data_IF_403674008303
#
_entry.id   IF_403674008303
#
_cell.length_a   1.000
_cell.length_b   1.000
_cell.length_c   1.000
_cell.angle_alpha   90.00
_cell.angle_beta   90.00
_cell.angle_gamma   90.00
#
_symmetry.space_group_name_H-M   'P 1'
#
loop_
_entity.id
_entity.type
_entity.pdbx_description
1 polymer ?
#
# COMPACT_ATOMS: atom_id res chain seq x y z
N UNK A 1 1.80 5.06 -0.91
CA UNK A 1 2.71 4.74 0.32
C UNK A 1 4.14 4.66 -0.32
N UNK A 2 4.02 3.74 -1.50
CA UNK A 2 5.71 3.82 -2.17
C UNK A 2 6.50 5.49 -2.66
N UNK A 3 5.56 5.87 -2.89
CA UNK A 3 5.69 7.25 -3.34
C UNK A 3 5.84 8.62 -2.24
N UNK A 4 5.15 8.58 -1.19
CA UNK A 4 5.80 9.30 0.42
C UNK A 4 7.15 8.52 0.68
N UNK A 5 7.52 7.56 0.74
CA UNK A 5 8.50 6.49 1.27
C UNK A 5 9.72 7.55 0.55
N UNK A 6 9.80 7.64 -0.89
CA UNK A 6 10.71 8.48 -1.50
C UNK A 6 10.72 9.65 -1.44
N UNK A 7 9.35 10.13 -1.05
CA UNK A 7 9.05 11.99 -1.00
C UNK A 7 10.14 12.08 0.29
N UNK A 8 10.03 11.38 1.59
CA UNK A 8 10.48 11.69 3.22
C UNK A 8 11.86 10.90 3.09
N UNK A 9 12.64 10.10 1.84
CA UNK A 9 13.89 9.50 1.89
C UNK A 9 13.82 8.06 2.64
N UNK A 10 12.74 7.86 3.38
CA UNK A 10 12.97 6.18 4.20
C UNK A 10 12.26 5.02 3.22
N UNK A 11 12.80 5.13 1.55
CA UNK A 11 12.36 4.06 0.93
C UNK A 11 14.07 2.78 1.31
N UNK A 12 14.60 3.68 1.56
CA UNK A 12 16.16 2.36 1.30
C UNK A 12 16.05 1.67 2.57
N UNK A 13 15.73 2.46 3.79
CA UNK A 13 15.65 1.87 5.41
C UNK A 13 14.46 0.52 5.43
N UNK A 14 13.63 1.12 4.59
CA UNK A 14 12.55 0.27 4.51
C UNK A 14 12.00 -1.26 3.87
N UNK A 15 13.52 -0.96 3.06
CA UNK A 15 13.59 -1.95 1.96
C UNK A 15 14.89 -2.76 2.36
N UNK A 16 15.30 -2.38 3.38
CA UNK A 16 16.82 -3.10 4.14
C UNK A 16 16.48 -3.53 5.55
N UNK A 17 14.83 -3.23 5.86
CA UNK A 17 14.59 -3.76 7.37
C UNK A 17 13.39 -4.83 6.79
N UNK A 18 12.66 -4.86 6.02
CA UNK A 18 11.52 -5.64 5.73
C UNK A 18 11.78 -5.90 4.32
N UNK A 19 11.26 -7.38 3.67
CA UNK A 19 11.08 -8.01 2.61
C UNK A 19 9.71 -6.84 1.85
N UNK A 20 9.84 -6.13 1.05
CA UNK A 20 9.15 -5.05 0.73
C UNK A 20 8.63 -5.48 -0.78
N UNK A 21 7.29 -6.14 -0.71
CA UNK A 21 6.66 -6.95 -2.08
C UNK A 21 5.49 -5.69 -2.65
N UNK A 22 5.30 -5.91 -3.99
CA UNK A 22 4.04 -5.34 -4.42
C UNK A 22 3.67 -6.19 -5.69
N UNK A 23 2.81 -5.13 -6.62
CA UNK A 23 2.44 -5.87 -8.03
C UNK A 23 2.60 -4.97 -8.70
N UNK A 24 3.13 -5.67 -10.17
CA UNK A 24 3.62 -5.02 -11.31
C UNK A 24 2.74 -3.37 -11.77
N UNK A 25 1.17 -3.19 -11.73
CA UNK A 25 0.57 -1.76 -11.50
C UNK A 25 1.26 -0.87 -10.94
N UNK A 26 1.22 -1.05 -9.61
CA UNK A 26 1.95 -0.18 -8.24
C UNK A 26 2.85 0.56 -9.03
N UNK A 27 4.04 -0.74 -9.45
CA UNK A 27 5.70 -0.22 -9.96
C UNK A 27 5.49 0.93 -10.92
N UNK A 28 4.51 0.26 -11.79
CA UNK A 28 4.03 1.20 -13.21
C UNK A 28 3.76 2.41 -12.64
N UNK A 29 2.48 2.76 -12.36
CA UNK A 29 1.94 4.05 -11.22
C UNK A 29 2.97 4.96 -10.99
N UNK A 30 3.94 4.30 -10.35
CA UNK A 30 4.73 5.17 -9.09
C UNK A 30 6.04 5.48 -10.14
N UNK A 31 6.25 4.65 -11.29
CA UNK A 31 7.26 5.61 -12.40
C UNK A 31 6.86 6.20 -13.26
N UNK A 32 5.25 6.28 -13.81
CA UNK A 32 4.92 6.90 -15.02
C UNK A 32 4.02 8.03 -14.69
N UNK A 33 3.20 8.17 -13.34
CA UNK A 33 2.50 8.79 -12.88
C UNK A 33 2.53 10.14 -13.11
N UNK A 34 0.81 11.01 -13.04
CA UNK A 34 0.90 12.24 -13.86
C UNK A 34 1.90 13.17 -13.81
N UNK A 35 2.70 13.72 -15.22
CA UNK A 35 3.84 14.61 -15.42
C UNK A 35 3.45 16.11 -14.94
N UNK A 36 2.26 16.59 -14.58
CA UNK A 36 1.23 17.66 -14.16
C UNK A 36 0.97 18.03 -13.26
N UNK A 37 0.81 16.87 -12.45
CA UNK A 37 1.02 16.69 -10.82
C UNK A 37 2.25 17.89 -10.12
N UNK A 38 1.37 18.82 -9.64
CA UNK A 38 2.35 19.48 -8.63
C UNK A 38 2.75 18.50 -7.29
N UNK A 39 4.09 19.01 -6.89
CA UNK A 39 4.98 18.15 -6.13
C UNK A 39 5.18 16.98 -6.56
N UNK A 40 4.61 16.19 -7.73
CA UNK A 40 4.89 14.74 -8.04
C UNK A 40 6.58 14.77 -7.44
N UNK A 41 6.86 13.53 -6.86
CA UNK A 41 8.29 12.57 -6.61
C UNK A 41 8.73 12.36 -8.04
N UNK A 42 9.47 12.18 -8.72
CA UNK A 42 10.37 11.41 -9.90
C UNK A 42 10.91 9.82 -9.18
N UNK A 43 10.33 9.03 -9.51
CA UNK A 43 10.73 7.76 -8.65
C UNK A 43 11.39 6.85 -9.64
N UNK A 44 12.98 6.56 -10.32
CA UNK A 44 13.72 5.57 -11.27
C UNK A 44 13.48 4.70 -10.84
N UNK A 45 12.50 4.13 -11.78
CA UNK A 45 12.37 2.23 -11.97
C UNK A 45 13.38 1.27 -11.00
N UNK A 46 14.78 1.49 -11.64
CA UNK A 46 15.58 0.61 -11.11
C UNK A 46 15.67 1.14 -9.95
N UNK A 47 15.61 2.08 -9.34
CA UNK A 47 16.01 2.37 -7.38
C UNK A 47 14.52 1.76 -7.04
N UNK A 48 13.49 1.58 -7.44
CA UNK A 48 12.39 1.39 -7.03
C UNK A 48 12.32 -0.59 -6.76
N UNK A 49 12.66 -0.58 -8.26
CA UNK A 49 13.24 -2.21 -8.43
C UNK A 49 13.91 -3.16 -7.44
N UNK A 50 14.87 -2.10 -7.53
CA UNK A 50 16.30 -2.84 -6.50
C UNK A 50 15.58 -2.62 -5.13
N UNK A 51 15.22 -2.16 -4.45
CA UNK A 51 14.25 -2.28 -3.03
C UNK A 51 13.83 -3.24 -3.19
N UNK A 52 12.85 -3.62 -4.01
CA UNK A 52 11.81 -4.60 -3.50
C UNK A 52 12.34 -5.95 -3.86
N UNK A 53 12.04 -6.75 -2.99
CA UNK A 53 11.83 -8.13 -2.63
C UNK A 53 11.15 -9.16 -3.73
N UNK A 54 10.12 -8.47 -4.33
CA UNK A 54 9.60 -9.46 -5.26
C UNK A 54 8.54 -8.27 -6.11
N UNK A 55 8.09 -8.47 -7.18
CA UNK A 55 7.14 -7.65 -7.74
C UNK A 55 6.15 -9.00 -8.87
N UNK A 56 5.14 -8.87 -8.21
CA UNK A 56 3.98 -9.86 -8.32
C UNK A 56 2.77 -9.50 -9.88
N UNK A 57 2.67 -10.61 -10.49
CA UNK A 57 1.90 -10.40 -11.63
C UNK A 57 0.61 -10.71 -10.97
N UNK A 58 -0.19 -10.13 -11.62
CA UNK A 58 -2.05 -10.01 -11.45
C UNK A 58 -2.56 -10.62 -12.64
N UNK A 59 -3.07 -11.63 -13.09
CA UNK A 59 -3.36 -12.16 -14.27
C UNK A 59 -5.20 -11.73 -14.35
N UNK A 60 -5.91 -11.57 -15.33
CA UNK A 60 -7.37 -11.66 -15.57
C UNK A 60 -8.27 -12.41 -15.12
N UNK A 61 -7.44 -13.51 -14.35
CA UNK A 61 -8.44 -14.49 -13.56
C UNK A 61 -8.44 -14.16 -12.36
N UNK A 62 -7.28 -13.47 -11.66
CA UNK A 62 -7.27 -12.95 -9.79
C UNK A 62 -8.25 -11.62 -10.56
N UNK A 63 -8.54 -10.82 -11.22
CA UNK A 63 -9.18 -9.65 -11.09
C UNK A 63 -10.41 -10.08 -11.55
N UNK A 64 -10.87 -11.34 -12.59
CA UNK A 64 -12.42 -11.29 -12.57
C UNK A 64 -12.95 -12.09 -11.09
N UNK A 65 -12.15 -13.25 -10.73
CA UNK A 65 -12.17 -13.94 -9.32
C UNK A 65 -12.80 -12.82 -8.10
N UNK A 66 -11.73 -11.61 -8.03
CA UNK A 66 -12.04 -10.81 -6.97
C UNK A 66 -13.33 -9.72 -7.20
N UNK A 67 -13.69 -9.90 -8.36
CA UNK A 67 -15.15 -8.69 -8.28
C UNK A 67 -16.10 -9.90 -8.36
N UNK A 68 -15.85 -11.03 -8.70
CA UNK A 68 -17.17 -12.09 -8.46
C UNK A 68 -17.34 -12.33 -7.43
N UNK A 69 -16.21 -12.94 -6.36
CA UNK A 69 -16.38 -13.02 -4.35
C UNK A 69 -16.83 -12.18 -3.67
N UNK A 70 -16.01 -10.45 -4.62
CA UNK A 70 -16.49 -9.09 -3.52
C UNK A 70 -17.13 -8.34 -4.55
N UNK A 71 -18.24 -8.86 -4.62
CA UNK A 71 -18.83 -7.71 -5.77
C UNK A 71 -19.09 -6.23 -4.77
N UNK A 72 -18.92 -6.06 -3.27
CA UNK A 72 -19.19 -4.73 -2.59
C UNK A 72 -17.90 -3.99 -2.44
N UNK A 73 -16.61 -4.97 -3.77
CA UNK A 73 -15.12 -3.89 -3.03
C UNK A 73 -15.77 -2.19 -3.77
N UNK A 74 -14.97 -1.36 -2.94
CA UNK A 74 -14.99 0.21 -3.55
C UNK A 74 -14.20 0.21 -4.90
N UNK A 75 -14.94 1.20 -5.33
CA UNK A 75 -13.95 1.46 -6.49
C UNK A 75 -12.32 1.96 -6.20
N UNK A 76 -11.30 0.94 -6.69
CA UNK A 76 -9.85 1.43 -6.38
C UNK A 76 -9.64 1.98 -7.90
N UNK A 77 -8.38 2.31 -7.34
CA UNK A 77 -7.29 2.52 -8.99
C UNK A 77 -6.74 1.44 -9.09
N UNK A 78 -6.49 1.01 -10.58
CA UNK A 78 -5.65 0.19 -10.76
C UNK A 78 -4.61 -0.87 -10.30
N UNK A 79 -4.22 -0.07 -9.42
CA UNK A 79 -2.55 -0.06 -8.40
C UNK A 79 -3.38 -1.10 -7.57
N UNK A 80 -4.50 -0.51 -6.83
CA UNK A 80 -4.37 -0.91 -5.42
C UNK A 80 -5.26 -2.31 -5.65
N UNK A 81 -6.50 -2.22 -6.88
CA UNK A 81 -7.37 -3.11 -7.65
C UNK A 81 -6.13 -4.17 -7.90
N UNK A 82 -4.92 -4.18 -8.63
CA UNK A 82 -4.22 -5.59 -8.87
C UNK A 82 -3.85 -6.04 -7.49
N UNK A 83 -3.61 -4.35 -6.35
CA UNK A 83 -2.99 -5.84 -5.36
C UNK A 83 -3.69 -6.22 -4.37
N UNK A 84 -5.74 -6.00 -4.40
CA UNK A 84 -6.40 -6.96 -4.02
C UNK A 84 -6.90 -8.03 -4.18
N UNK A 85 -6.36 -8.44 -5.78
CA UNK A 85 -6.66 -9.17 -6.59
C UNK A 85 -5.59 -10.05 -5.79
N UNK A 86 -4.36 -9.64 -6.00
CA UNK A 86 -3.12 -10.78 -5.09
C UNK A 86 -3.37 -11.15 -4.25
N UNK A 87 -3.72 -10.54 -3.13
CA UNK A 87 -3.98 -11.30 -2.00
C UNK A 87 -5.25 -11.61 -1.86
N UNK A 88 -6.07 -11.60 -2.51
CA UNK A 88 -7.43 -12.40 -2.28
C UNK A 88 -7.21 -13.70 -3.27
N UNK A 89 -6.13 -13.68 -4.14
CA UNK A 89 -5.66 -15.18 -4.94
C UNK A 89 -4.75 -15.64 -3.80
N UNK A 90 -4.10 -15.22 -2.74
CA UNK A 90 -3.00 -15.68 -2.13
C UNK A 90 -3.67 -15.31 -0.72
N UNK A 91 -4.69 -16.30 -0.05
CA UNK A 91 -4.53 -15.43 1.39
C UNK A 91 -3.72 -16.07 2.48
N UNK A 92 -3.24 -17.35 1.88
CA UNK A 92 -2.11 -17.53 3.09
C UNK A 92 -0.39 -17.00 3.15
N UNK A 93 -0.27 -15.93 1.90
CA UNK A 93 1.07 -14.96 1.67
C UNK A 93 0.42 -13.88 2.61
N UNK A 94 -1.77 -13.14 2.21
CA UNK A 94 -1.74 -12.49 2.48
C UNK A 94 -2.05 -11.84 4.15
N UNK A 95 -2.25 -13.27 4.67
CA UNK A 95 -2.47 -13.53 6.37
C UNK A 95 -1.24 -13.38 6.99
N UNK A 96 0.00 -13.51 6.60
CA UNK A 96 1.06 -12.75 6.91
C UNK A 96 2.02 -11.68 6.38
N UNK A 97 1.63 -11.40 5.61
CA UNK A 97 1.81 -9.87 5.39
C UNK A 97 1.63 -8.62 6.05
N UNK A 98 2.55 -7.52 6.08
CA UNK A 98 1.78 -6.25 6.77
C UNK A 98 1.67 -5.39 5.51
N UNK A 99 0.17 -5.28 5.44
CA UNK A 99 0.07 -4.35 4.30
C UNK A 99 -0.16 -2.79 4.18
N UNK A 100 0.40 -2.22 3.17
CA UNK A 100 0.47 -0.62 3.94
C UNK A 100 0.07 0.00 2.01
N UNK A 101 -1.38 0.98 2.84
CA UNK A 101 -1.91 1.49 2.06
C UNK A 101 -2.25 3.11 2.78
N UNK A 102 -2.49 3.89 2.09
CA UNK A 102 -3.41 5.08 2.63
C UNK A 102 -4.02 5.61 1.57
N UNK A 103 -4.65 4.65 1.01
CA UNK A 103 -5.82 5.44 0.11
C UNK A 103 -7.21 4.48 1.04
N UNK A 104 -8.05 5.64 1.07
CA UNK A 104 -9.43 4.97 2.23
C UNK A 104 -9.91 3.85 1.07
N UNK A 105 -10.02 3.80 -0.14
CA UNK A 105 -10.88 2.87 -0.58
C UNK A 105 -9.93 0.99 -0.57
N UNK A 106 -8.57 1.68 -0.97
CA UNK A 106 -8.12 0.35 -0.70
C UNK A 106 -8.18 -0.14 0.65
N UNK A 107 -7.97 0.72 1.86
CA UNK A 107 -8.15 0.03 2.94
C UNK A 107 -9.75 -0.31 3.65
N UNK A 108 -10.34 0.37 2.97
CA UNK A 108 -11.74 0.11 2.81
C UNK A 108 -12.10 -1.90 2.45
N UNK A 109 -11.20 -1.46 1.19
CA UNK A 109 -11.42 -3.35 0.33
C UNK A 109 -10.65 -4.25 1.31
N UNK A 110 -9.53 -3.77 2.13
CA UNK A 110 -9.04 -4.79 2.57
C UNK A 110 -10.07 -5.39 4.02
N UNK A 111 -10.87 -4.14 4.27
CA UNK A 111 -11.78 -4.68 5.43
C UNK A 111 -12.70 -5.80 5.11
N UNK A 112 -13.00 -5.61 3.56
CA UNK A 112 -13.91 -6.67 2.70
C UNK A 112 -13.18 -7.73 2.58
N UNK A 113 -12.37 -8.16 2.47
CA UNK A 113 -11.14 -9.37 2.15
C UNK A 113 -10.82 -9.58 3.98
N UNK A 114 -10.94 -9.23 5.00
CA UNK A 114 -10.95 -9.74 5.94
C UNK A 114 -9.37 -9.26 6.41
N UNK A 115 -8.82 -8.51 6.03
CA UNK A 115 -7.12 -8.03 5.72
C UNK A 115 -7.22 -6.77 6.89
N UNK A 116 -8.02 -6.36 7.57
CA UNK A 116 -7.60 -4.94 8.30
C UNK A 116 -6.80 -4.67 8.78
N UNK A 117 -7.32 -5.99 9.92
CA UNK A 117 -5.87 -6.37 11.25
C UNK A 117 -4.44 -6.30 10.73
N UNK A 118 -4.24 -6.66 9.35
CA UNK A 118 -3.12 -6.54 8.54
C UNK A 118 -2.72 -5.16 7.88
N UNK A 119 -3.39 -4.08 7.82
CA UNK A 119 -3.11 -3.00 7.81
C UNK A 119 -2.28 -2.07 9.00
N UNK A 120 -0.62 -1.72 8.48
CA UNK A 120 0.18 -0.81 9.11
C UNK A 120 0.41 0.41 8.34
N UNK A 121 0.48 1.73 9.19
CA UNK A 121 1.09 2.73 8.74
C UNK A 121 2.22 2.64 8.09
N UNK A 122 2.62 3.74 7.58
CA UNK A 122 4.07 4.18 7.07
C UNK A 122 4.83 4.94 8.16
N UNK A 123 4.18 5.38 9.06
CA UNK A 123 4.48 6.03 9.80
C UNK A 123 5.36 4.68 10.95
N UNK A 124 4.53 3.50 11.26
CA UNK A 124 5.06 2.53 11.90
C UNK A 124 6.02 1.75 11.64
N UNK A 125 5.56 1.41 10.02
CA UNK A 125 6.97 0.75 9.25
C UNK A 125 8.39 1.68 9.78
N UNK A 126 8.25 2.93 9.45
CA UNK A 126 10.10 4.12 9.32
C UNK A 126 9.88 3.78 10.76
N UNK A 127 8.89 3.95 12.10
CA UNK A 127 9.95 3.56 13.22
C UNK A 127 10.33 1.87 13.36
N UNK A 128 9.64 1.24 13.24
CA UNK A 128 10.46 -0.46 13.18
C UNK A 128 11.68 0.30 12.19
N UNK A 129 11.72 0.51 11.25
CA UNK A 129 12.87 0.76 9.92
C UNK A 129 13.82 1.46 10.76
N UNK A 130 13.84 2.01 11.71
CA UNK A 130 14.89 3.10 12.52
C UNK A 130 14.95 4.23 11.61
N UNK A 131 14.09 4.61 10.76
CA UNK A 131 13.66 5.55 10.70
C UNK A 131 14.08 7.26 11.27
N UNK A 132 14.54 8.05 11.23
CA UNK A 132 14.95 9.19 12.21
C UNK A 132 13.78 9.92 12.10
N UNK A 133 13.27 10.55 13.50
CA UNK A 133 11.68 11.37 14.17
C UNK A 133 11.65 12.46 13.12
N UNK A 134 12.96 13.09 12.98
CA UNK A 134 12.73 14.26 11.94
C UNK A 134 12.14 14.28 10.55
N UNK A 135 12.57 12.61 10.00
CA UNK A 135 12.34 12.32 8.42
C UNK A 135 10.29 11.93 8.97
N UNK A 136 10.29 11.04 10.00
CA UNK A 136 8.77 10.92 10.05
C UNK A 136 8.02 11.94 10.21
N UNK A 137 8.27 13.23 11.06
CA UNK A 137 7.37 14.60 10.96
C UNK A 137 7.11 14.90 9.71
N UNK A 138 8.00 14.74 8.85
CA UNK A 138 7.63 15.62 7.18
C UNK A 138 6.46 14.48 6.45
N UNK A 139 5.81 13.31 7.24
CA UNK A 139 4.95 12.71 6.89
C UNK A 139 3.70 13.26 6.42
N UNK A 140 2.84 13.19 5.42
CA UNK A 140 1.39 13.63 5.26
C UNK A 140 0.65 13.17 6.27
N UNK A 141 -0.73 13.87 6.52
CA UNK A 141 -1.29 12.97 7.71
C UNK A 141 -2.01 11.69 7.66
N UNK A 142 -2.15 11.18 6.79
CA UNK A 142 -3.18 9.85 6.29
C UNK A 142 -1.65 8.51 5.62
N UNK A 143 -0.61 9.12 6.43
CA UNK A 143 0.43 8.07 6.82
C UNK A 143 1.02 7.52 7.92
N UNK A 144 0.33 8.43 9.01
CA UNK A 144 0.44 8.59 10.01
C UNK A 144 -0.54 7.33 10.99
N UNK A 145 -0.16 6.66 12.37
CA UNK A 145 -0.59 6.03 12.68
C UNK A 145 -2.11 6.30 13.21
N UNK A 146 -2.15 7.65 13.69
CA UNK A 146 -3.21 8.32 14.34
C UNK A 146 -4.65 8.01 13.44
N UNK A 147 -4.01 8.69 12.21
CA UNK A 147 -5.16 8.51 10.90
C UNK A 147 -5.89 7.26 10.67
N UNK A 148 -4.91 6.04 10.46
CA UNK A 148 -4.99 4.93 10.45
C UNK A 148 -5.87 4.30 11.43
N UNK A 149 -5.75 4.48 12.68
CA UNK A 149 -6.26 3.90 13.80
C UNK A 149 -8.04 4.71 13.95
N UNK A 150 -8.19 5.90 13.63
CA UNK A 150 -9.36 6.51 13.25
C UNK A 150 -10.12 5.69 12.02
N UNK A 151 -9.74 5.84 11.22
CA UNK A 151 -10.55 4.93 10.02
C UNK A 151 -10.76 3.66 10.22
N UNK A 152 -9.32 2.42 10.82
CA UNK A 152 -10.19 1.35 11.17
C UNK A 152 -11.00 1.19 12.57
N UNK A 153 -11.07 2.18 13.04
CA UNK A 153 -12.16 2.24 14.14
C UNK A 153 -13.58 2.65 13.43
N UNK A 154 -13.54 3.37 12.51
CA UNK A 154 -14.71 4.17 11.61
C UNK A 154 -15.46 2.92 10.45
N UNK A 155 -14.39 1.55 10.21
CA UNK A 155 -14.76 0.77 9.89
C UNK A 155 -15.63 -0.12 10.34
N UNK A 156 -14.88 -0.29 11.76
CA UNK A 156 -15.45 -1.43 12.32
C UNK A 156 -16.26 -0.88 12.91
N UNK A 157 -16.76 0.42 13.17
CA UNK A 157 -18.14 0.95 13.66
C UNK A 157 -19.41 1.02 12.25
N UNK A 158 -18.60 0.39 11.34
CA UNK A 158 -19.68 0.51 9.94
C UNK A 158 -20.17 2.12 9.81
N UNK A 159 -19.81 2.81 10.01
CA UNK A 159 -19.55 4.47 10.15
C UNK A 159 -19.93 4.86 8.60
N UNK A 160 -18.48 4.20 7.70
CA UNK A 160 -18.70 4.67 6.48
C UNK A 160 -18.50 3.35 5.07
#
# INVERSE_FOLDING_TARGET
>A
MIIEAFRINCWKALCHHFEVETVECCVIECCTGDPLQPGRVQIPRPELIGGLARVHAVDDTMLAMLRLDCPHLPALDDGEHHLMAWLHANPDDAVLTAISTADRAAIRATHVLTLLDRVTSLQQLGQSAGVGRKQLDNLQPHFQEDWLSTLRLQLRMNIL
#
